data_IF_149944926563
#
_entry.id   IF_149944926563
#
_cell.length_a   1.000
_cell.length_b   1.000
_cell.length_c   1.000
_cell.angle_alpha   90.00
_cell.angle_beta   90.00
_cell.angle_gamma   90.00
#
_symmetry.space_group_name_H-M   'P 1'
#
loop_
_entity.id
_entity.type
_entity.pdbx_description
1 polymer ?
#
# COMPACT_ATOMS: atom_id res chain seq x y z
N UNK A 1 12.77 -89.82 -0.70
CA UNK A 1 11.68 -88.51 0.15
C UNK A 1 12.34 -87.47 0.13
N UNK A 2 12.01 -86.38 -0.68
CA UNK A 2 12.32 -85.27 -0.83
C UNK A 2 10.98 -84.03 -0.11
N UNK A 3 11.54 -83.82 0.96
CA UNK A 3 11.02 -82.44 0.93
C UNK A 3 10.96 -81.46 0.89
N UNK A 4 10.00 -81.18 -0.12
CA UNK A 4 9.65 -79.44 -0.80
C UNK A 4 9.06 -78.57 0.36
N UNK A 5 9.66 -77.65 0.59
CA UNK A 5 9.38 -76.85 1.37
C UNK A 5 8.06 -75.62 0.45
N UNK A 6 6.61 -75.51 1.52
CA UNK A 6 6.03 -74.77 0.78
C UNK A 6 5.88 -73.46 0.42
N UNK A 7 6.02 -73.15 -0.97
CA UNK A 7 5.95 -71.61 -1.60
C UNK A 7 4.95 -70.51 -0.69
N UNK A 8 5.65 -69.78 -0.26
CA UNK A 8 4.85 -68.56 0.52
C UNK A 8 4.27 -67.76 -0.33
N UNK A 9 3.23 -67.69 -0.28
CA UNK A 9 2.14 -67.02 -1.19
C UNK A 9 2.74 -65.33 -0.81
N UNK A 10 3.08 -64.61 -2.06
CA UNK A 10 2.95 -62.89 -1.72
C UNK A 10 1.87 -62.49 -1.68
N UNK A 11 1.94 -61.26 -0.98
CA UNK A 11 0.41 -60.83 -0.20
C UNK A 11 0.18 -59.98 -1.61
N UNK A 12 -0.89 -59.79 -1.55
CA UNK A 12 -1.14 -58.52 -2.66
C UNK A 12 -1.20 -57.51 -2.60
N UNK A 13 -0.53 -57.15 -3.90
CA UNK A 13 -0.16 -55.71 -4.20
C UNK A 13 -1.42 -54.51 -3.60
N UNK A 14 -1.35 -53.80 -2.27
CA UNK A 14 -2.34 -52.77 -2.74
C UNK A 14 -2.24 -51.87 -3.87
N UNK A 15 -3.26 -51.47 -4.29
CA UNK A 15 -3.23 -50.70 -5.40
C UNK A 15 -3.13 -49.24 -5.24
N UNK A 16 -1.54 -48.91 -5.50
CA UNK A 16 -1.11 -47.91 -5.39
C UNK A 16 -2.48 -46.92 -5.45
N UNK A 17 -2.98 -45.79 -4.16
CA UNK A 17 -3.22 -44.62 -3.85
C UNK A 17 -3.41 -44.07 -5.19
N UNK A 18 -4.20 -43.67 -5.41
CA UNK A 18 -4.95 -42.40 -7.00
C UNK A 18 -4.38 -40.88 -6.15
N UNK A 19 -3.42 -40.30 -6.55
CA UNK A 19 -3.14 -39.78 -6.44
C UNK A 19 -4.02 -38.27 -5.72
N UNK A 20 -4.28 -37.07 -4.85
CA UNK A 20 -5.60 -36.39 -4.90
C UNK A 20 -5.74 -35.80 -5.79
N UNK A 21 -6.87 -35.23 -6.59
CA UNK A 21 -6.76 -34.39 -7.88
C UNK A 21 -6.14 -33.25 -7.12
N UNK A 22 -5.63 -32.77 -8.15
CA UNK A 22 -4.83 -31.58 -8.33
C UNK A 22 -6.00 -30.07 -8.39
N UNK A 23 -5.95 -29.11 -6.84
CA UNK A 23 -6.89 -28.36 -6.86
C UNK A 23 -6.80 -27.83 -8.22
N UNK A 24 -8.09 -27.32 -8.60
CA UNK A 24 -8.52 -26.54 -9.94
C UNK A 24 -7.55 -24.96 -10.11
N UNK A 25 -7.47 -24.51 -10.67
CA UNK A 25 -6.50 -23.40 -10.76
C UNK A 25 -7.94 -22.49 -10.48
N UNK A 26 -7.34 -21.79 -9.05
CA UNK A 26 -8.84 -20.36 -8.53
C UNK A 26 -8.76 -20.07 -10.23
N UNK A 27 -10.08 -19.31 -10.39
CA UNK A 27 -9.94 -18.36 -11.34
C UNK A 27 -9.22 -17.28 -11.19
N UNK A 28 -8.85 -16.76 -12.44
CA UNK A 28 -7.73 -16.02 -12.86
C UNK A 28 -8.31 -14.63 -12.60
N UNK A 29 -8.62 -14.11 -11.14
CA UNK A 29 -9.49 -12.64 -10.80
C UNK A 29 -8.98 -11.78 -11.72
N UNK A 30 -10.26 -11.32 -13.14
CA UNK A 30 -10.37 -10.76 -14.37
C UNK A 30 -8.75 -9.89 -13.99
N UNK A 31 -8.06 -9.38 -14.92
CA UNK A 31 -7.39 -7.87 -15.13
C UNK A 31 -8.12 -6.97 -15.58
N UNK A 32 -9.04 -6.91 -14.47
CA UNK A 32 -9.20 -4.82 -15.05
C UNK A 32 -8.64 -4.50 -13.74
N UNK A 33 -7.73 -3.55 -14.67
CA UNK A 33 -7.06 -2.54 -13.82
C UNK A 33 -7.70 -1.68 -12.81
N UNK A 34 -8.80 -1.66 -11.82
CA UNK A 34 -9.00 -1.45 -10.92
C UNK A 34 -7.87 -1.03 -10.06
N UNK A 35 -8.11 0.17 -9.18
CA UNK A 35 -6.85 0.94 -8.65
C UNK A 35 -7.14 0.15 -7.35
N UNK A 36 -6.52 -0.22 -6.49
CA UNK A 36 -6.56 -0.98 -5.27
C UNK A 36 -7.11 -0.10 -4.20
N UNK A 37 -7.86 -0.32 -3.34
CA UNK A 37 -8.49 1.06 -2.17
C UNK A 37 -7.33 1.39 -1.65
N UNK A 38 -5.85 1.14 -1.57
CA UNK A 38 -4.40 1.86 -1.01
C UNK A 38 -4.64 3.11 -2.33
N UNK A 39 -4.54 2.84 -3.12
CA UNK A 39 -4.83 3.47 -4.69
C UNK A 39 -5.06 5.04 -4.63
N UNK A 40 -6.69 4.27 -4.05
CA UNK A 40 -7.59 5.91 -4.03
C UNK A 40 -7.35 5.91 -3.04
N UNK A 41 -6.67 6.01 -1.88
CA UNK A 41 -6.01 6.48 -0.07
C UNK A 41 -4.94 7.90 -0.92
N UNK A 42 -4.38 7.35 -1.60
CA UNK A 42 -2.65 8.01 -2.39
C UNK A 42 -3.44 9.14 -3.02
N UNK A 43 -4.57 8.69 -3.86
CA UNK A 43 -5.30 9.89 -4.64
C UNK A 43 -5.22 11.08 -3.98
N UNK A 44 -6.62 10.88 -3.27
CA UNK A 44 -6.86 11.27 -2.29
C UNK A 44 -6.27 12.02 -1.30
N UNK A 45 -5.08 11.74 -0.96
CA UNK A 45 -4.20 12.51 -0.28
C UNK A 45 -3.26 13.42 -1.10
N UNK A 46 -3.12 13.14 -2.05
CA UNK A 46 -2.37 13.94 -3.37
C UNK A 46 -3.45 15.78 -3.76
N UNK A 47 -5.18 14.75 -3.92
CA UNK A 47 -5.89 16.30 -4.32
C UNK A 47 -6.38 16.53 -3.34
N UNK A 48 -6.71 16.10 -1.73
CA UNK A 48 -6.96 16.75 -0.82
C UNK A 48 -5.70 17.75 -0.42
N UNK A 49 -4.42 17.65 0.00
CA UNK A 49 -3.01 18.13 0.14
C UNK A 49 -2.78 19.45 -0.96
N UNK A 50 -3.17 19.00 -2.13
CA UNK A 50 -3.17 20.27 -3.69
C UNK A 50 -4.71 21.21 -3.33
N UNK A 51 -5.78 20.92 -2.86
CA UNK A 51 -6.64 22.03 -2.17
C UNK A 51 -6.21 22.65 -1.21
N UNK A 52 -5.39 21.81 -0.05
CA UNK A 52 -5.62 22.40 1.05
C UNK A 52 -4.57 23.64 0.78
N UNK A 53 -3.31 23.16 -0.24
CA UNK A 53 -2.11 24.41 -0.49
C UNK A 53 -2.98 25.43 -1.25
N UNK A 54 -3.99 25.39 -2.07
CA UNK A 54 -4.52 26.71 -3.06
C UNK A 54 -5.51 26.94 -2.40
N UNK A 55 -6.50 26.72 -1.63
CA UNK A 55 -7.65 27.27 -1.34
C UNK A 55 -7.36 28.50 -0.30
N UNK A 56 -8.06 29.35 -0.67
CA UNK A 56 -7.88 30.41 -0.13
C UNK A 56 -9.03 30.84 0.90
N UNK A 57 -8.14 31.15 1.89
CA UNK A 57 -9.09 31.91 3.10
C UNK A 57 -8.55 33.10 3.63
N UNK A 58 -9.39 34.40 3.99
CA UNK A 58 -9.26 35.63 4.04
C UNK A 58 -8.13 36.10 2.90
N UNK A 59 -8.11 35.72 1.48
CA UNK A 59 -6.88 36.73 1.21
C UNK A 59 -5.96 36.05 1.04
N UNK A 60 -5.56 34.69 1.60
CA UNK A 60 -4.02 34.36 1.88
C UNK A 60 -4.48 32.75 1.51
N UNK A 61 -3.65 31.85 0.96
CA UNK A 61 -3.51 30.31 1.37
C UNK A 61 -1.78 30.14 1.51
N UNK A 62 -1.93 28.89 1.60
CA UNK A 62 -0.83 28.41 2.61
C UNK A 62 0.68 28.06 2.19
N UNK A 63 0.27 28.99 0.62
CA UNK A 63 1.23 28.30 0.01
C UNK A 63 1.89 29.78 0.12
N UNK A 64 1.06 31.21 0.20
CA UNK A 64 1.60 32.33 0.35
C UNK A 64 2.43 32.64 1.56
N UNK A 65 1.67 31.71 2.36
CA UNK A 65 2.02 32.43 3.94
C UNK A 65 3.80 31.20 4.38
N UNK A 66 3.75 30.19 3.95
CA UNK A 66 5.13 29.29 3.83
C UNK A 66 5.48 28.65 2.52
N UNK A 67 5.95 28.95 1.63
CA UNK A 67 6.43 28.69 0.59
C UNK A 67 7.44 27.07 0.79
N UNK A 68 8.17 27.31 1.29
CA UNK A 68 9.09 26.41 1.77
C UNK A 68 8.21 25.00 2.54
N UNK A 69 7.45 25.50 3.35
CA UNK A 69 6.52 24.31 4.07
C UNK A 69 5.65 23.73 3.06
N UNK A 70 5.40 24.22 2.15
CA UNK A 70 4.46 23.86 1.00
C UNK A 70 4.99 23.15 -0.11
N UNK A 71 6.35 23.23 -0.53
CA UNK A 71 7.04 22.61 -1.43
C UNK A 71 7.67 21.30 -0.27
N UNK A 72 7.75 21.27 0.84
CA UNK A 72 8.49 20.10 1.64
C UNK A 72 6.45 19.21 1.66
N UNK A 73 5.37 19.83 1.79
CA UNK A 73 4.56 19.07 1.64
C UNK A 73 3.98 18.47 0.33
N UNK A 74 4.25 18.86 -0.58
CA UNK A 74 4.48 18.30 -2.00
C UNK A 74 5.27 17.24 -2.03
N UNK A 75 6.80 17.84 -1.18
CA UNK A 75 7.52 16.24 -2.15
C UNK A 75 7.09 14.99 -1.18
N UNK A 76 6.31 15.39 0.13
CA UNK A 76 5.90 14.36 0.78
C UNK A 76 4.71 13.50 -0.01
N UNK A 77 4.16 14.67 -0.66
CA UNK A 77 2.86 14.00 -0.84
C UNK A 77 3.35 12.71 -2.69
N UNK A 78 4.45 13.60 -3.15
CA UNK A 78 4.52 12.98 -4.12
C UNK A 78 4.87 12.01 -3.67
N UNK A 79 6.05 11.56 -2.64
CA UNK A 79 6.58 10.41 -2.32
C UNK A 79 5.64 9.03 -2.46
N UNK A 80 4.19 9.75 -1.30
CA UNK A 80 3.09 8.85 -1.16
C UNK A 80 2.68 8.41 -2.79
N UNK A 81 2.72 8.97 -3.39
CA UNK A 81 2.16 8.35 -4.84
C UNK A 81 3.02 7.65 -5.67
N UNK A 82 4.28 7.56 -5.07
CA UNK A 82 5.48 6.37 -5.72
C UNK A 82 4.68 5.27 -5.38
N UNK A 83 3.66 4.64 -4.39
CA UNK A 83 3.09 3.79 -4.42
C UNK A 83 2.31 3.32 -5.96
N UNK A 84 1.89 4.05 -6.12
CA UNK A 84 1.01 4.36 -7.41
C UNK A 84 1.72 3.86 -8.80
N UNK A 85 2.70 4.52 -8.61
CA UNK A 85 3.84 4.79 -9.95
C UNK A 85 4.83 3.42 -9.58
N UNK A 86 5.26 2.55 -9.04
CA UNK A 86 6.02 1.70 -8.83
C UNK A 86 6.35 0.93 -10.12
N UNK A 87 5.04 0.46 -10.85
CA UNK A 87 5.23 -0.07 -11.56
C UNK A 87 5.68 0.80 -12.91
N UNK A 88 5.61 1.91 -13.21
CA UNK A 88 5.92 2.79 -14.03
C UNK A 88 7.66 3.12 -13.75
N UNK A 89 7.72 3.00 -12.32
CA UNK A 89 9.23 3.40 -12.19
C UNK A 89 10.33 1.96 -12.17
N UNK A 90 9.52 0.76 -12.53
CA UNK A 90 10.47 -0.56 -11.91
C UNK A 90 11.13 -0.34 -10.62
N UNK A 91 10.36 -0.22 -9.81
CA UNK A 91 10.80 -0.29 -7.84
C UNK A 91 9.93 -1.11 -7.47
N UNK A 92 10.88 -2.31 -6.81
CA UNK A 92 10.38 -3.21 -5.44
C UNK A 92 9.25 -2.52 -4.51
N UNK A 93 8.48 -3.06 -4.30
CA UNK A 93 7.55 -2.94 -3.22
C UNK A 93 7.70 -2.46 -2.13
N UNK A 94 8.92 -2.98 -1.33
CA UNK A 94 10.03 -1.99 -0.29
C UNK A 94 9.85 -1.18 -0.72
N UNK A 95 11.10 -0.58 -1.50
CA UNK A 95 11.25 0.73 -1.72
C UNK A 95 10.25 1.67 -1.84
N UNK A 96 9.07 1.24 -2.65
CA UNK A 96 7.98 2.04 -2.60
C UNK A 96 7.37 2.34 -1.37
N UNK A 97 7.20 1.36 -0.58
CA UNK A 97 6.68 1.47 0.98
C UNK A 97 7.54 2.28 1.63
N UNK A 98 8.69 1.96 1.46
CA UNK A 98 9.83 2.75 2.29
C UNK A 98 9.40 4.35 2.25
N UNK A 99 9.55 4.68 1.03
CA UNK A 99 9.66 5.88 0.18
C UNK A 99 8.17 6.59 0.66
N UNK A 100 7.23 5.80 0.48
CA UNK A 100 5.85 6.48 0.86
C UNK A 100 5.79 6.57 2.28
N UNK A 101 6.05 5.44 3.22
CA UNK A 101 6.04 5.47 4.67
C UNK A 101 6.76 6.74 5.30
N UNK A 102 8.31 7.07 4.57
CA UNK A 102 8.60 8.64 4.50
C UNK A 102 7.80 9.55 4.55
N UNK A 103 7.34 9.68 3.37
CA UNK A 103 6.27 10.41 2.50
C UNK A 103 5.52 11.24 3.63
N UNK A 104 4.48 9.90 4.13
CA UNK A 104 3.42 9.96 5.16
C UNK A 104 3.80 10.78 6.50
N UNK A 105 5.42 10.22 6.91
CA UNK A 105 5.83 10.94 8.40
C UNK A 105 5.88 12.01 7.98
N UNK A 106 6.48 12.64 6.88
CA UNK A 106 6.88 13.92 6.54
C UNK A 106 5.20 14.56 6.77
N UNK A 107 4.26 14.23 6.02
CA UNK A 107 2.96 14.72 5.92
C UNK A 107 2.53 14.85 7.59
N UNK A 108 2.72 13.80 8.63
CA UNK A 108 2.00 13.59 9.88
C UNK A 108 3.11 14.70 10.83
N UNK A 109 4.36 15.18 10.18
CA UNK A 109 5.10 15.95 10.79
C UNK A 109 4.60 17.46 10.44
N UNK A 110 4.17 17.75 9.05
CA UNK A 110 4.08 18.83 8.80
C UNK A 110 2.60 19.41 9.40
N UNK A 111 1.43 17.86 9.25
CA UNK A 111 0.71 18.66 9.94
C UNK A 111 0.42 18.89 11.44
N UNK A 112 1.13 18.12 12.24
CA UNK A 112 1.67 18.94 13.56
C UNK A 112 2.34 20.07 14.09
N UNK A 113 3.19 20.52 13.31
CA UNK A 113 3.70 21.41 13.66
C UNK A 113 3.29 23.13 12.80
N UNK A 114 2.13 23.08 11.50
CA UNK A 114 1.26 24.13 11.22
C UNK A 114 -0.06 23.91 10.74
N UNK A 115 -0.40 22.78 11.18
CA UNK A 115 -1.76 22.54 10.93
C UNK A 115 -2.68 22.50 12.45
N UNK A 116 -1.95 21.61 13.08
CA UNK A 116 -2.71 22.05 14.49
C UNK A 116 -2.78 22.87 14.72
N UNK A 117 -2.05 23.81 14.77
CA UNK A 117 -2.08 25.31 15.72
C UNK A 117 -3.16 25.80 14.85
N UNK A 118 -3.57 25.86 14.03
CA UNK A 118 -4.32 26.20 13.20
C UNK A 118 -5.94 25.34 12.66
N UNK A 119 -6.24 24.76 13.46
CA UNK A 119 -7.21 23.54 13.04
C UNK A 119 -8.45 24.11 13.18
N UNK A 120 -8.87 25.27 13.39
CA UNK A 120 -10.17 25.57 13.45
C UNK A 120 -9.86 26.80 11.92
N UNK A 121 -9.36 26.51 10.77
CA UNK A 121 -9.45 27.17 9.39
C UNK A 121 -10.10 25.71 8.80
N UNK A 122 -10.40 25.93 7.41
CA UNK A 122 -11.27 25.61 6.36
C UNK A 122 -10.00 24.90 6.06
N UNK A 123 -9.19 25.44 5.45
CA UNK A 123 -7.70 24.73 4.48
C UNK A 123 -6.99 23.67 5.65
N UNK A 124 -6.95 23.64 6.96
CA UNK A 124 -6.49 22.71 8.05
C UNK A 124 -7.29 21.42 7.58
N UNK A 125 -8.94 20.93 7.41
CA UNK A 125 -9.81 20.19 7.17
C UNK A 125 -9.12 19.30 6.13
N UNK A 126 -8.52 19.92 4.84
CA UNK A 126 -8.45 19.64 3.61
C UNK A 126 -7.09 18.67 4.02
N UNK A 127 -5.90 19.46 5.30
CA UNK A 127 -4.40 18.93 4.90
C UNK A 127 -4.55 18.00 5.58
N UNK A 128 -5.96 18.15 6.52
CA UNK A 128 -6.37 16.54 7.86
C UNK A 128 -6.56 15.31 7.17
N UNK A 129 -7.35 15.34 6.27
CA UNK A 129 -8.33 14.58 5.26
C UNK A 129 -7.17 13.79 4.19
N UNK A 130 -5.78 14.80 3.91
CA UNK A 130 -4.85 14.36 3.39
C UNK A 130 -4.21 13.76 3.76
N UNK A 131 -3.78 14.02 5.25
CA UNK A 131 -2.63 13.23 5.98
C UNK A 131 -3.26 12.02 6.22
N UNK A 132 -4.84 11.73 6.72
CA UNK A 132 -5.17 10.63 7.09
C UNK A 132 -5.22 9.76 6.04
N UNK A 133 -5.38 9.87 4.89
CA UNK A 133 -5.35 9.10 3.53
C UNK A 133 -4.22 8.61 3.05
N UNK A 134 -3.18 9.63 3.56
CA UNK A 134 -1.61 8.94 3.20
C UNK A 134 -1.51 8.31 3.89
N UNK A 135 -1.48 8.55 5.60
CA UNK A 135 -1.48 7.22 6.48
C UNK A 135 -1.97 5.87 6.40
N UNK A 136 -3.37 5.67 6.04
CA UNK A 136 -3.94 4.57 5.41
C UNK A 136 -3.74 4.06 4.60
N UNK A 137 -3.47 5.16 3.54
CA UNK A 137 -2.98 4.28 2.51
C UNK A 137 -1.60 3.70 2.51
N UNK A 138 -0.53 4.21 2.94
CA UNK A 138 0.85 3.41 3.25
C UNK A 138 0.48 2.18 4.22
N UNK A 139 -0.63 2.35 5.32
CA UNK A 139 -1.41 1.51 5.97
C UNK A 139 -1.22 0.29 5.20
N UNK A 140 -1.73 0.09 4.44
CA UNK A 140 -2.88 -0.96 3.63
C UNK A 140 -2.32 -1.07 2.39
N UNK A 141 -1.31 -0.12 1.84
CA UNK A 141 -0.29 -0.91 0.65
C UNK A 141 0.57 -2.10 1.07
N UNK A 142 0.79 -2.97 -0.52
CA UNK A 142 1.47 -4.11 0.08
C UNK A 142 2.74 -3.59 0.28
N UNK A 143 3.63 -4.88 0.68
CA UNK A 143 5.19 -4.70 1.20
C UNK A 143 5.52 -4.60 2.69
N UNK A 144 4.52 -3.82 3.45
CA UNK A 144 4.44 -3.94 4.79
C UNK A 144 5.13 -4.79 5.63
N UNK A 145 4.60 -6.50 4.84
CA UNK A 145 4.71 -7.69 5.56
C UNK A 145 6.20 -8.26 4.47
N UNK A 146 6.68 -7.44 4.54
CA UNK A 146 8.24 -8.50 3.79
C UNK A 146 9.33 -7.13 4.76
N UNK A 147 8.71 -6.75 5.81
CA UNK A 147 9.81 -5.73 6.45
C UNK A 147 10.03 -6.30 8.10
N UNK A 148 8.69 -7.62 7.99
CA UNK A 148 8.60 -8.38 9.60
C UNK A 148 9.01 -9.42 9.23
N UNK A 149 9.97 -9.69 8.33
CA UNK A 149 10.70 -11.01 7.85
C UNK A 149 12.21 -10.61 8.33
#
# INVERSE_FOLDING_TARGET
>A
MSDVPPTEAMPPTEPTGALPPTPAPAPASGGGSAIEPWGWLALLAGVALLLGLLLEENGSNLWDQSEAWSVFAIACALAVLTLLLRKTLSWSEERAWTVAAVGAGGLVLYWLLLVLPSISRNTSFAVTVATAAAVGGVWLAPGRHDLAR
#
